data_IF_493093750171
#
_entry.id   IF_493093750171
#
_cell.length_a   1.000
_cell.length_b   1.000
_cell.length_c   1.000
_cell.angle_alpha   90.00
_cell.angle_beta   90.00
_cell.angle_gamma   90.00
#
_symmetry.space_group_name_H-M   'P 1'
#
loop_
_entity.id
_entity.type
_entity.pdbx_description
1 polymer ?
#
# COMPACT_ATOMS: atom_id res chain seq x y z
N UNK A 1 -9.37 14.08 38.33
CA UNK A 1 -8.64 14.85 37.15
C UNK A 1 -8.86 14.51 35.98
N UNK A 2 -9.43 15.46 35.44
CA UNK A 2 -9.94 15.71 34.21
C UNK A 2 -8.21 15.35 33.20
N UNK A 3 -7.88 14.00 32.14
CA UNK A 3 -6.93 14.03 31.35
C UNK A 3 -7.53 14.78 30.42
N UNK A 4 -7.59 15.85 29.94
CA UNK A 4 -7.92 16.72 28.82
C UNK A 4 -6.70 16.37 28.02
N UNK A 5 -7.22 15.00 26.85
CA UNK A 5 -6.51 14.89 25.83
C UNK A 5 -7.03 15.96 24.84
N UNK A 6 -6.76 16.96 24.76
CA UNK A 6 -7.36 17.97 24.02
C UNK A 6 -6.85 17.21 22.67
N UNK A 7 -7.46 17.58 21.59
CA UNK A 7 -7.17 16.36 20.49
C UNK A 7 -6.09 17.29 19.04
N UNK A 8 -6.01 18.70 18.92
CA UNK A 8 -4.82 19.57 18.77
C UNK A 8 -3.72 19.56 19.03
N UNK A 9 -4.04 19.66 20.76
CA UNK A 9 -2.26 19.14 20.77
C UNK A 9 -1.68 17.72 21.02
N UNK A 10 -2.31 16.59 20.86
CA UNK A 10 -2.22 15.79 20.28
C UNK A 10 -1.55 15.44 18.86
N UNK A 11 -2.14 15.66 18.17
CA UNK A 11 -1.71 16.48 16.48
C UNK A 11 -0.37 16.32 16.72
N UNK A 12 0.49 17.71 17.20
CA UNK A 12 1.14 18.12 17.15
C UNK A 12 1.96 17.55 17.47
N UNK A 13 2.00 16.93 18.72
CA UNK A 13 2.64 15.98 19.85
C UNK A 13 3.33 14.78 18.80
N UNK A 14 2.56 14.31 18.02
CA UNK A 14 2.47 12.95 17.38
C UNK A 14 3.62 12.97 16.70
N UNK A 15 3.27 14.55 15.39
CA UNK A 15 4.17 14.95 14.95
C UNK A 15 5.49 14.92 15.10
N UNK A 16 5.74 15.22 16.48
CA UNK A 16 7.19 16.03 17.14
C UNK A 16 7.69 14.20 17.48
N UNK A 17 7.29 13.76 17.58
CA UNK A 17 7.33 12.48 18.56
C UNK A 17 7.99 11.20 17.20
N UNK A 18 6.85 11.12 16.04
CA UNK A 18 7.05 10.74 14.54
C UNK A 18 8.58 11.34 13.99
N UNK A 19 8.53 12.50 14.29
CA UNK A 19 10.43 13.24 13.52
C UNK A 19 11.67 12.66 14.32
N UNK A 20 10.70 12.93 15.26
CA UNK A 20 12.09 12.68 16.95
C UNK A 20 12.71 10.70 16.64
N UNK A 21 11.55 10.18 16.43
CA UNK A 21 11.49 8.76 16.33
C UNK A 21 12.58 7.97 14.76
N UNK A 22 12.47 8.71 13.77
CA UNK A 22 12.83 9.00 12.79
C UNK A 22 14.49 9.78 12.52
N UNK A 23 14.84 10.06 13.70
CA UNK A 23 15.96 10.88 13.68
C UNK A 23 15.98 11.99 13.04
N UNK A 24 15.38 12.91 12.56
CA UNK A 24 15.29 13.92 11.65
C UNK A 24 15.13 14.80 12.35
N UNK A 25 15.81 16.24 12.31
CA UNK A 25 15.49 17.50 12.43
C UNK A 25 14.31 18.35 11.65
N UNK A 26 13.69 19.41 12.41
CA UNK A 26 12.75 20.15 11.56
C UNK A 26 13.07 20.68 10.54
N UNK A 27 14.34 21.00 10.12
CA UNK A 27 15.04 21.86 8.68
C UNK A 27 14.90 19.86 8.23
N UNK A 28 15.13 19.16 8.53
CA UNK A 28 15.73 17.25 7.38
C UNK A 28 14.25 17.32 7.36
N UNK A 29 13.10 17.05 7.64
CA UNK A 29 12.12 16.85 7.40
C UNK A 29 11.02 17.64 6.25
N UNK A 30 11.42 19.23 7.25
CA UNK A 30 10.56 20.28 6.17
C UNK A 30 11.49 20.15 4.63
N UNK A 31 12.63 19.50 4.51
CA UNK A 31 13.61 19.36 3.00
C UNK A 31 12.88 18.17 2.44
N UNK A 32 12.50 17.41 2.59
CA UNK A 32 11.74 16.26 2.54
C UNK A 32 11.00 15.96 2.37
N UNK A 33 9.80 16.74 2.93
CA UNK A 33 8.39 17.02 2.66
C UNK A 33 8.19 18.06 1.40
N UNK A 34 9.49 19.17 1.24
CA UNK A 34 9.44 19.66 -0.02
C UNK A 34 8.78 21.49 0.69
N UNK A 35 8.60 21.56 2.09
CA UNK A 35 7.76 22.86 2.25
C UNK A 35 9.21 23.65 3.08
N UNK A 36 8.83 24.54 3.54
CA UNK A 36 9.60 25.61 4.68
C UNK A 36 9.51 24.87 6.03
N UNK A 37 10.89 24.96 6.68
CA UNK A 37 11.30 24.63 8.53
C UNK A 37 9.93 25.39 9.29
N UNK A 38 9.43 26.15 9.09
CA UNK A 38 8.46 27.21 9.24
C UNK A 38 7.46 26.68 9.74
N UNK A 39 6.93 25.85 8.39
CA UNK A 39 6.31 24.99 8.43
C UNK A 39 5.77 24.00 9.54
N UNK A 40 6.48 23.19 9.36
CA UNK A 40 7.07 22.14 10.36
C UNK A 40 7.13 23.04 11.62
N UNK A 41 7.72 23.78 12.05
CA UNK A 41 7.53 24.44 13.29
C UNK A 41 6.53 24.98 13.64
N UNK A 42 5.42 25.10 12.32
CA UNK A 42 4.10 25.92 13.39
C UNK A 42 3.11 24.79 13.47
N UNK A 43 3.30 23.75 12.57
CA UNK A 43 2.77 21.97 12.97
C UNK A 43 2.87 22.10 14.50
N UNK A 44 4.33 21.65 14.63
CA UNK A 44 4.68 21.44 15.98
C UNK A 44 4.25 22.29 17.65
N UNK A 45 4.17 23.32 17.08
CA UNK A 45 3.62 24.49 18.09
C UNK A 45 2.05 24.63 17.88
N UNK A 46 1.40 24.14 16.96
CA UNK A 46 -0.03 24.13 17.33
C UNK A 46 -0.80 25.48 16.49
N UNK A 47 0.57 26.29 15.67
CA UNK A 47 -0.17 27.10 14.81
C UNK A 47 -0.67 27.12 13.76
N UNK A 48 -1.02 26.21 13.23
CA UNK A 48 -1.00 25.62 12.22
C UNK A 48 -0.90 23.61 11.80
N UNK A 49 -2.15 23.35 10.76
CA UNK A 49 -2.11 22.01 10.44
C UNK A 49 -1.63 21.39 8.98
N UNK A 50 -0.77 20.71 8.83
CA UNK A 50 -0.37 19.93 7.65
C UNK A 50 -1.55 19.49 7.13
N UNK A 51 -1.69 19.42 5.74
CA UNK A 51 -2.66 18.76 4.79
C UNK A 51 -2.41 17.38 4.91
N UNK A 52 -3.23 16.87 4.36
CA UNK A 52 -3.67 15.27 4.50
C UNK A 52 -2.98 14.69 3.81
N UNK A 53 -2.35 15.32 2.37
CA UNK A 53 -0.99 15.01 2.18
C UNK A 53 0.50 15.02 2.61
N UNK A 54 0.43 16.21 3.13
CA UNK A 54 1.92 16.37 4.06
C UNK A 54 1.50 15.00 5.15
N UNK A 55 0.23 14.69 5.95
CA UNK A 55 0.21 13.72 6.95
C UNK A 55 1.05 12.67 5.78
N UNK A 56 0.41 12.19 5.09
CA UNK A 56 0.33 10.78 4.25
C UNK A 56 2.32 10.41 4.31
N UNK A 57 2.91 11.68 3.22
CA UNK A 57 4.48 11.68 2.94
C UNK A 57 5.18 12.05 4.73
N UNK A 58 4.65 12.62 5.55
CA UNK A 58 5.06 12.29 7.46
C UNK A 58 5.26 10.87 7.26
N UNK A 59 4.21 10.15 7.78
CA UNK A 59 4.04 8.87 7.69
C UNK A 59 4.43 8.13 7.20
N UNK A 60 4.72 8.11 5.90
CA UNK A 60 5.69 6.95 4.90
C UNK A 60 7.56 7.61 5.08
N UNK A 61 7.89 8.72 5.90
CA UNK A 61 8.94 9.11 5.40
C UNK A 61 9.87 8.76 6.89
N UNK A 62 8.77 8.94 8.32
CA UNK A 62 8.79 8.20 9.43
C UNK A 62 8.37 7.18 9.69
N UNK A 63 8.09 6.34 9.03
CA UNK A 63 7.74 5.01 9.32
C UNK A 63 6.53 4.69 10.30
N UNK A 64 5.88 5.56 11.15
CA UNK A 64 4.76 5.69 11.65
C UNK A 64 3.47 5.57 10.77
N UNK A 65 2.13 4.80 11.27
CA UNK A 65 0.79 4.71 10.46
C UNK A 65 0.50 6.18 10.67
N UNK A 66 -0.43 6.36 9.42
CA UNK A 66 -0.66 7.16 8.54
C UNK A 66 -2.54 7.08 10.12
N UNK A 67 -2.88 6.36 10.08
CA UNK A 67 -4.39 6.85 11.06
C UNK A 67 -3.49 7.12 12.58
N UNK A 68 -2.48 6.46 13.01
CA UNK A 68 -2.15 7.03 14.23
C UNK A 68 -1.91 8.38 14.45
N UNK A 69 -1.10 9.23 13.22
CA UNK A 69 -0.45 10.67 12.91
C UNK A 69 -1.71 11.47 13.25
N UNK A 70 -2.62 11.02 12.14
CA UNK A 70 -3.83 11.61 11.73
C UNK A 70 -4.99 11.76 12.72
N UNK A 71 -5.17 10.44 13.39
CA UNK A 71 -6.57 10.41 14.43
C UNK A 71 -5.89 10.36 15.69
N UNK A 72 -4.59 9.42 15.83
CA UNK A 72 -3.81 9.16 17.71
C UNK A 72 -4.71 8.12 17.81
N UNK A 73 -5.51 7.16 16.75
CA UNK A 73 -5.92 5.70 16.72
C UNK A 73 -5.26 4.99 16.77
N UNK A 74 -5.04 3.33 17.11
CA UNK A 74 -3.86 2.54 16.66
C UNK A 74 -2.55 2.79 16.88
N UNK A 75 -1.61 2.06 17.01
CA UNK A 75 -0.62 2.03 17.39
C UNK A 75 0.33 3.22 16.36
N UNK A 76 1.76 3.62 16.90
CA UNK A 76 2.42 4.75 15.95
C UNK A 76 2.85 3.86 15.17
N UNK A 77 4.06 2.60 15.32
CA UNK A 77 4.41 1.68 14.61
C UNK A 77 3.58 0.17 14.15
N UNK A 78 3.61 0.22 12.80
CA UNK A 78 3.02 -0.90 12.21
C UNK A 78 3.60 -2.18 13.38
N UNK A 79 3.04 -3.35 14.05
CA UNK A 79 3.49 -4.72 14.16
C UNK A 79 3.97 -5.35 13.59
N UNK A 80 4.69 -6.41 13.34
CA UNK A 80 5.24 -7.31 12.34
C UNK A 80 4.01 -8.01 11.59
N UNK A 81 2.93 -8.23 12.19
CA UNK A 81 2.02 -8.69 11.39
C UNK A 81 1.29 -8.07 11.00
N UNK A 82 0.88 -6.42 11.12
CA UNK A 82 0.18 -5.59 10.12
C UNK A 82 0.99 -5.24 8.68
N UNK A 83 2.93 -5.39 9.08
CA UNK A 83 3.33 -5.20 8.17
C UNK A 83 3.20 -6.25 7.34
N UNK A 84 3.14 -7.57 7.77
CA UNK A 84 2.80 -8.84 6.63
C UNK A 84 2.09 -8.90 6.00
N UNK A 85 0.88 -8.14 7.03
CA UNK A 85 -0.59 -7.78 6.16
C UNK A 85 -0.68 -7.04 5.38
N UNK A 86 0.38 -5.67 4.78
CA UNK A 86 -0.09 -4.77 4.21
C UNK A 86 1.17 -5.26 3.32
N UNK A 87 2.25 -6.23 3.42
CA UNK A 87 2.93 -6.46 2.53
C UNK A 87 2.10 -7.45 1.10
N UNK A 88 1.58 -8.62 2.06
CA UNK A 88 0.46 -9.52 1.24
C UNK A 88 -0.91 -8.80 0.08
N UNK A 89 -1.10 -7.30 1.16
CA UNK A 89 -2.03 -6.74 0.12
C UNK A 89 -1.53 -5.35 -0.78
N UNK A 90 -0.06 -5.34 -1.09
CA UNK A 90 0.83 -4.83 -2.11
C UNK A 90 0.74 -5.79 -3.43
N UNK A 91 1.01 -6.96 -3.32
CA UNK A 91 1.11 -7.85 -3.80
C UNK A 91 -0.01 -8.81 -3.85
N UNK A 92 -0.96 -8.51 -3.55
CA UNK A 92 -2.35 -8.93 -3.70
C UNK A 92 -3.15 -9.01 -4.79
N UNK A 93 -3.63 -9.92 -6.13
CA UNK A 93 -4.50 -9.99 -6.67
C UNK A 93 -5.77 -9.82 -6.26
N UNK A 94 -6.72 -8.86 -6.30
CA UNK A 94 -8.06 -8.82 -6.03
C UNK A 94 -8.81 -9.33 -7.15
N UNK A 95 -9.41 -11.17 -6.54
CA UNK A 95 -10.18 -12.02 -7.25
C UNK A 95 -11.29 -11.60 -7.17
N UNK A 96 -12.27 -10.97 -7.85
CA UNK A 96 -13.17 -10.90 -8.15
C UNK A 96 -14.78 -12.18 -8.51
N UNK A 97 -13.77 -12.51 -9.71
CA UNK A 97 -14.25 -13.56 -10.54
C UNK A 97 -14.82 -14.90 -9.59
N UNK A 98 -15.92 -15.58 -9.91
CA UNK A 98 -16.49 -16.73 -9.15
C UNK A 98 -15.82 -18.04 -9.34
N UNK A 99 -14.82 -18.11 -11.24
CA UNK A 99 -14.69 -19.27 -11.28
C UNK A 99 -13.11 -18.88 -10.91
N UNK A 100 -12.42 -18.02 -10.67
CA UNK A 100 -11.20 -18.04 -10.45
C UNK A 100 -10.99 -18.36 -9.20
N UNK A 101 -11.91 -17.44 -8.33
CA UNK A 101 -11.80 -17.62 -6.93
C UNK A 101 -11.93 -19.51 -6.53
N UNK A 102 -13.01 -20.34 -7.76
CA UNK A 102 -13.14 -21.62 -7.36
C UNK A 102 -11.95 -22.16 -7.90
N UNK A 103 -11.21 -21.71 -8.69
CA UNK A 103 -9.64 -22.89 -9.29
C UNK A 103 -9.04 -22.52 -8.14
N UNK A 104 -8.53 -21.29 -7.34
CA UNK A 104 -7.58 -20.91 -6.37
C UNK A 104 -7.84 -21.58 -5.23
N UNK A 105 -9.29 -21.85 -4.66
CA UNK A 105 -9.53 -22.69 -3.55
C UNK A 105 -9.31 -24.02 -4.05
N UNK A 106 -9.42 -25.09 -5.26
CA UNK A 106 -9.22 -25.80 -5.23
C UNK A 106 -7.88 -26.07 -5.68
N UNK A 107 -7.21 -25.22 -6.11
CA UNK A 107 -5.65 -25.01 -6.00
C UNK A 107 -4.75 -25.34 -4.84
N UNK A 108 -5.63 -24.59 -3.62
CA UNK A 108 -4.94 -24.67 -2.26
C UNK A 108 -4.86 -25.79 -1.46
N UNK A 109 -5.99 -26.66 -1.98
CA UNK A 109 -6.81 -27.80 -1.00
C UNK A 109 -5.75 -28.79 -2.08
N UNK A 110 -5.53 -28.91 -2.97
CA UNK A 110 -4.79 -29.60 -3.81
C UNK A 110 -3.41 -30.12 -3.13
N UNK A 111 -3.10 -31.93 -3.08
CA UNK A 111 -1.61 -32.20 -2.63
C UNK A 111 -0.72 -31.38 -3.30
N UNK A 112 0.28 -31.12 -2.82
CA UNK A 112 1.87 -30.24 -3.17
C UNK A 112 2.14 -31.02 -4.22
N UNK A 113 1.82 -32.23 -4.74
CA UNK A 113 2.32 -33.13 -6.09
C UNK A 113 1.37 -32.95 -6.93
N UNK A 114 0.26 -32.25 -6.89
CA UNK A 114 -0.87 -32.24 -7.86
C UNK A 114 -0.87 -30.46 -8.53
N UNK A 115 -0.33 -29.63 -7.43
CA UNK A 115 -0.28 -27.90 -7.80
C UNK A 115 0.26 -27.96 -9.29
N UNK A 116 1.72 -28.06 -9.08
CA UNK A 116 2.65 -28.13 -10.53
C UNK A 116 2.12 -28.83 -11.86
N UNK A 117 1.51 -30.14 -12.02
CA UNK A 117 0.46 -30.50 -13.26
C UNK A 117 -0.53 -29.19 -13.33
N UNK A 118 -1.54 -29.34 -12.18
CA UNK A 118 -2.53 -28.10 -12.67
C UNK A 118 -1.97 -26.56 -13.03
N UNK A 119 -1.00 -25.88 -12.65
CA UNK A 119 -0.66 -24.70 -12.88
C UNK A 119 0.40 -24.86 -14.61
N UNK A 120 0.87 -26.10 -14.83
CA UNK A 120 1.20 -26.63 -16.64
C UNK A 120 -0.22 -26.59 -17.41
N UNK A 121 -0.92 -27.29 -16.93
CA UNK A 121 -2.20 -27.22 -17.73
C UNK A 121 -2.94 -25.94 -17.99
N UNK A 122 -3.10 -25.12 -16.80
CA UNK A 122 -3.56 -24.08 -17.23
C UNK A 122 -2.71 -23.11 -18.05
N UNK A 123 -1.89 -23.07 -17.86
CA UNK A 123 -0.61 -22.55 -18.78
C UNK A 123 -0.06 -22.88 -20.72
N UNK A 124 -0.58 -23.99 -20.53
CA UNK A 124 -0.74 -24.61 -22.05
C UNK A 124 -2.20 -24.28 -22.42
N UNK A 125 -3.16 -23.89 -21.64
CA UNK A 125 -4.36 -23.64 -22.16
C UNK A 125 -4.90 -22.59 -22.58
N UNK A 126 -4.12 -21.40 -21.46
CA UNK A 126 -4.03 -20.35 -22.12
C UNK A 126 -3.24 -19.75 -23.00
N UNK A 127 -1.73 -20.10 -23.66
CA UNK A 127 -1.21 -20.41 -24.76
C UNK A 127 -1.48 -20.79 -25.82
N UNK A 128 -2.44 -22.08 -25.89
CA UNK A 128 -3.57 -22.37 -26.68
C UNK A 128 -4.36 -20.99 -27.68
N UNK A 129 -4.97 -20.74 -26.82
CA UNK A 129 -5.82 -19.02 -27.32
C UNK A 129 -4.92 -18.30 -27.80
N UNK A 130 -3.79 -17.93 -27.19
CA UNK A 130 -2.83 -16.74 -27.94
C UNK A 130 -2.56 -17.42 -29.18
N UNK A 131 -2.11 -17.88 -28.94
CA UNK A 131 -1.76 -18.93 -30.66
C UNK A 131 -2.84 -18.76 -31.63
N UNK A 132 -4.18 -18.95 -31.50
CA UNK A 132 -5.90 -18.89 -32.42
C UNK A 132 -6.04 -17.68 -32.55
N UNK A 133 -5.57 -16.72 -31.87
CA UNK A 133 -6.04 -15.04 -32.31
C UNK A 133 -4.49 -14.97 -33.43
N UNK A 134 -3.66 -15.47 -33.49
CA UNK A 134 -2.82 -14.99 -34.16
C UNK A 134 -3.35 -15.61 -35.76
N UNK A 135 -3.16 -16.63 -35.46
CA UNK A 135 -3.78 -17.16 -37.28
C UNK A 135 -4.88 -16.48 -37.80
N UNK A 136 -6.00 -16.08 -37.07
CA UNK A 136 -7.25 -15.01 -37.25
C UNK A 136 -7.09 -13.88 -38.00
N UNK A 137 -5.71 -13.22 -37.82
CA UNK A 137 -5.25 -12.00 -38.23
C UNK A 137 -4.42 -11.94 -39.47
N UNK A 138 -4.20 -13.43 -39.99
CA UNK A 138 -3.02 -13.57 -41.02
C UNK A 138 -3.74 -14.31 -42.44
N UNK A 139 -5.46 -14.30 -41.99
CA UNK A 139 -5.79 -14.63 -43.55
C UNK A 139 -6.73 -14.04 -43.87
N UNK A 140 -7.27 -12.03 -43.60
CA UNK A 140 -7.43 -11.08 -44.20
C UNK A 140 -6.77 -10.07 -45.40
N UNK A 141 -5.29 -10.66 -46.22
CA UNK A 141 -4.93 -10.09 -46.75
C UNK A 141 -4.05 -10.53 -47.88
N UNK A 142 -5.16 -11.84 -48.25
CA UNK A 142 -4.86 -11.91 -49.63
C UNK A 142 -5.94 -12.62 -50.37
N UNK A 143 -6.35 -11.35 -51.36
CA UNK A 143 -7.35 -11.77 -52.11
C UNK A 143 -7.78 -10.17 -52.29
N UNK A 144 -7.28 -9.77 -52.90
CA UNK A 144 -7.22 -8.38 -54.08
C UNK A 144 -5.98 -7.87 -55.25
N UNK A 145 -6.72 -9.04 -56.55
CA UNK A 145 -5.72 -8.85 -57.32
C UNK A 145 -7.38 -8.99 -58.91
#
# INVERSE_FOLDING_TARGET
>A
MSLDTHPAGAAAHRIRLARRAAGLSQSQLALELGVQRSAVSHWEAQRGKPSMNHLRQLALLTGVQFEWIATGRGPMTPSAESLLDSVAAVDALLVDDPQERRLLAAFREAPVQARLPLLELAEQLASQRLGRTRQRSGTASEGLL
#
